data_IF_945730528590
#
_entry.id   IF_945730528590
#
_cell.length_a   1.000
_cell.length_b   1.000
_cell.length_c   1.000
_cell.angle_alpha   90.00
_cell.angle_beta   90.00
_cell.angle_gamma   90.00
#
_symmetry.space_group_name_H-M   'P 1'
#
loop_
_entity.id
_entity.type
_entity.pdbx_description
1 polymer ?
#
# COMPACT_ATOMS: atom_id res chain seq x y z
N UNK A 1 35.38 -35.04 14.95
CA UNK A 1 34.53 -36.14 14.90
C UNK A 1 33.30 -36.07 14.22
N UNK A 2 32.57 -36.98 13.66
CA UNK A 2 31.89 -37.27 13.00
C UNK A 2 30.04 -36.85 13.65
N UNK A 3 29.20 -36.94 13.19
CA UNK A 3 27.57 -37.83 13.32
C UNK A 3 26.92 -36.18 14.33
N UNK A 4 25.46 -36.23 14.73
CA UNK A 4 25.00 -37.06 13.81
C UNK A 4 23.40 -36.07 13.48
N UNK A 5 22.85 -35.96 11.87
CA UNK A 5 21.80 -35.21 11.83
C UNK A 5 20.57 -36.05 12.95
N UNK A 6 19.47 -35.79 13.17
CA UNK A 6 18.71 -36.60 13.62
C UNK A 6 17.50 -35.75 13.04
N UNK A 7 16.21 -36.45 12.37
CA UNK A 7 15.19 -35.82 12.06
C UNK A 7 14.17 -36.38 12.50
N UNK A 8 13.13 -35.70 12.95
CA UNK A 8 11.47 -36.01 13.33
C UNK A 8 10.40 -36.35 12.29
N UNK A 9 10.03 -37.60 12.25
CA UNK A 9 8.99 -37.82 11.58
C UNK A 9 8.43 -38.80 12.25
N UNK A 10 6.94 -39.41 12.87
CA UNK A 10 6.50 -40.46 13.16
C UNK A 10 5.08 -39.87 13.73
N UNK A 11 4.06 -40.70 13.22
CA UNK A 11 2.66 -40.93 12.77
C UNK A 11 1.85 -41.42 13.97
N UNK A 12 0.14 -41.70 13.55
CA UNK A 12 -0.73 -41.05 14.68
C UNK A 12 -1.61 -42.25 15.66
N UNK A 13 -2.16 -42.05 16.24
CA UNK A 13 -2.83 -43.12 16.83
C UNK A 13 -4.16 -43.47 16.20
N UNK A 14 -5.12 -44.19 16.18
CA UNK A 14 -6.22 -44.52 15.35
C UNK A 14 -7.19 -44.77 16.11
N UNK A 15 -8.64 -44.82 15.66
CA UNK A 15 -9.99 -45.63 15.84
C UNK A 15 -10.40 -46.01 17.14
N UNK A 16 -11.71 -46.05 17.34
CA UNK A 16 -12.90 -47.03 17.93
C UNK A 16 -13.98 -46.62 17.93
N UNK A 17 -14.11 -47.72 17.02
CA UNK A 17 -15.74 -47.57 16.21
C UNK A 17 -16.51 -48.02 16.97
N UNK A 18 -18.12 -47.72 17.40
CA UNK A 18 -19.33 -48.66 17.31
C UNK A 18 -20.45 -48.52 16.39
N UNK A 19 -21.05 -49.20 15.72
CA UNK A 19 -22.05 -49.56 14.86
C UNK A 19 -23.38 -49.61 15.84
N UNK A 20 -24.25 -49.89 15.52
CA UNK A 20 -25.46 -50.15 14.18
C UNK A 20 -26.61 -49.89 14.24
N UNK A 21 -27.76 -49.89 13.66
CA UNK A 21 -28.32 -50.69 11.95
C UNK A 21 -29.60 -50.16 11.64
N UNK A 22 -29.74 -49.83 10.64
CA UNK A 22 -31.04 -49.42 9.68
C UNK A 22 -31.76 -48.10 9.45
N UNK A 23 -31.98 -48.27 8.43
CA UNK A 23 -32.95 -48.95 7.05
C UNK A 23 -33.96 -48.33 6.91
N UNK A 24 -34.70 -48.36 5.57
CA UNK A 24 -34.67 -48.68 4.27
C UNK A 24 -35.16 -47.43 3.49
N UNK A 25 -34.37 -47.89 2.05
CA UNK A 25 -35.06 -47.81 0.52
C UNK A 25 -36.49 -47.84 0.63
N UNK A 26 -37.41 -47.62 -0.60
CA UNK A 26 -37.13 -47.54 -1.59
C UNK A 26 -37.12 -46.39 -3.10
N UNK A 27 -37.62 -45.98 -4.48
CA UNK A 27 -36.61 -45.79 -5.20
C UNK A 27 -37.15 -45.77 -6.41
N UNK A 28 -36.74 -45.84 -7.52
CA UNK A 28 -37.10 -44.95 -9.12
C UNK A 28 -37.62 -43.77 -9.43
N UNK A 29 -38.18 -43.50 -10.81
CA UNK A 29 -37.03 -43.46 -11.85
C UNK A 29 -37.94 -42.03 -13.35
N UNK A 30 -36.84 -41.99 -14.13
CA UNK A 30 -36.72 -41.52 -15.16
C UNK A 30 -38.17 -41.29 -15.85
N UNK A 31 -38.44 -40.07 -16.66
CA UNK A 31 -38.73 -39.54 -18.13
C UNK A 31 -38.66 -38.19 -18.40
N UNK A 32 -38.70 -38.31 -19.85
CA UNK A 32 -38.30 -36.90 -20.55
C UNK A 32 -39.43 -36.26 -21.78
N UNK A 33 -39.21 -34.91 -21.47
CA UNK A 33 -40.21 -33.97 -22.67
C UNK A 33 -39.44 -32.80 -22.88
N UNK A 34 -39.87 -32.36 -24.09
CA UNK A 34 -39.06 -30.99 -24.78
C UNK A 34 -40.33 -30.01 -24.66
N UNK A 35 -40.10 -28.99 -25.24
CA UNK A 35 -40.97 -27.95 -26.39
C UNK A 35 -39.87 -26.50 -25.94
N UNK A 36 -40.77 -25.67 -26.68
CA UNK A 36 -39.25 -24.43 -27.46
C UNK A 36 -39.77 -22.99 -26.93
N UNK A 37 -39.23 -22.33 -27.17
CA UNK A 37 -39.29 -20.83 -27.50
C UNK A 37 -39.89 -19.84 -26.62
N UNK A 38 -39.15 -18.37 -26.02
CA UNK A 38 -39.30 -16.93 -26.65
C UNK A 38 -38.23 -16.48 -26.66
N UNK A 39 -37.24 -15.60 -26.91
CA UNK A 39 -36.36 -14.63 -26.94
C UNK A 39 -36.95 -13.67 -27.10
N UNK A 40 -36.60 -12.36 -26.48
CA UNK A 40 -37.12 -10.91 -26.59
C UNK A 40 -35.72 -10.09 -27.10
N UNK A 41 -36.06 -9.71 -28.59
CA UNK A 41 -34.48 -8.75 -28.63
C UNK A 41 -34.58 -7.55 -27.96
N UNK A 42 -33.49 -6.74 -27.76
CA UNK A 42 -33.42 -5.50 -27.16
C UNK A 42 -33.04 -4.55 -28.73
N UNK A 43 -33.98 -3.90 -29.03
CA UNK A 43 -33.73 -2.72 -30.28
C UNK A 43 -32.51 -1.71 -29.73
N UNK A 44 -31.43 -1.82 -31.16
CA UNK A 44 -30.74 -0.10 -30.63
C UNK A 44 -31.46 0.53 -31.41
N UNK A 45 -31.13 1.80 -30.57
CA UNK A 45 -31.23 3.25 -32.00
C UNK A 45 -30.79 4.24 -30.40
N UNK A 46 -29.88 5.30 -31.92
CA UNK A 46 -29.12 6.39 -31.72
C UNK A 46 -29.52 7.72 -30.87
N UNK A 47 -28.68 8.16 -29.50
CA UNK A 47 -28.46 9.17 -29.62
C UNK A 47 -29.36 10.25 -28.92
N UNK A 48 -29.64 10.75 -27.81
CA UNK A 48 -29.66 12.35 -27.52
C UNK A 48 -28.67 12.69 -26.82
N UNK A 49 -28.71 14.23 -26.46
CA UNK A 49 -27.05 15.25 -26.17
C UNK A 49 -27.40 15.11 -24.62
N UNK A 50 -26.86 14.50 -23.69
CA UNK A 50 -26.56 14.91 -22.21
C UNK A 50 -25.36 15.98 -21.65
N UNK A 51 -25.17 16.85 -21.49
CA UNK A 51 -24.66 18.44 -21.59
C UNK A 51 -23.96 17.78 -20.05
N UNK A 52 -22.59 17.88 -20.09
CA UNK A 52 -21.95 17.55 -19.24
C UNK A 52 -21.35 19.06 -18.43
N UNK A 53 -21.17 19.80 -17.63
CA UNK A 53 -20.35 20.58 -16.87
C UNK A 53 -19.12 20.48 -17.05
N UNK A 54 -18.52 22.00 -17.59
CA UNK A 54 -17.59 21.63 -18.12
C UNK A 54 -16.68 22.44 -16.58
N UNK A 55 -15.73 21.65 -15.71
CA UNK A 55 -15.20 22.29 -14.92
C UNK A 55 -14.02 23.06 -15.16
N UNK A 56 -14.23 24.62 -14.69
CA UNK A 56 -13.43 25.07 -15.40
C UNK A 56 -11.88 25.45 -14.91
N UNK A 57 -10.67 24.88 -15.28
CA UNK A 57 -9.61 24.87 -15.37
C UNK A 57 -9.21 26.27 -14.72
N UNK A 58 -8.74 26.45 -13.76
CA UNK A 58 -7.89 27.62 -13.72
C UNK A 58 -6.33 27.48 -14.01
N UNK A 59 -6.33 28.52 -15.37
CA UNK A 59 -4.79 28.42 -15.87
C UNK A 59 -4.26 29.28 -15.49
N UNK A 60 -3.36 29.18 -14.11
CA UNK A 60 -2.36 29.93 -13.71
C UNK A 60 -1.18 29.70 -12.82
N UNK A 61 -0.82 28.90 -13.59
CA UNK A 61 0.33 27.99 -13.37
C UNK A 61 2.05 28.04 -14.31
N UNK A 62 2.06 29.23 -15.19
CA UNK A 62 3.29 29.60 -15.66
C UNK A 62 4.38 29.79 -14.63
N UNK A 63 4.76 28.37 -14.56
CA UNK A 63 6.43 28.69 -13.98
C UNK A 63 6.95 27.59 -14.90
N UNK A 64 7.30 28.17 -16.18
CA UNK A 64 8.38 27.86 -16.75
C UNK A 64 8.95 26.05 -17.30
N UNK A 65 8.27 25.21 -17.70
CA UNK A 65 7.95 24.27 -18.29
C UNK A 65 10.06 24.39 -18.77
N UNK A 66 10.75 23.51 -18.22
CA UNK A 66 12.34 23.33 -18.44
C UNK A 66 11.34 21.66 -17.81
N UNK A 67 12.30 20.95 -18.87
CA UNK A 67 12.69 19.48 -17.87
C UNK A 67 11.08 18.72 -17.72
N UNK A 68 10.12 18.21 -18.52
CA UNK A 68 9.57 17.43 -18.60
C UNK A 68 9.64 16.83 -19.74
N UNK A 69 10.69 16.45 -20.30
CA UNK A 69 11.16 15.48 -20.94
C UNK A 69 10.58 13.69 -20.87
N UNK A 70 10.93 13.98 -19.87
CA UNK A 70 10.46 12.20 -19.32
C UNK A 70 8.81 11.81 -19.82
N UNK A 71 8.19 12.61 -19.97
CA UNK A 71 6.55 13.06 -19.94
C UNK A 71 6.91 12.54 -22.08
N UNK A 72 7.46 12.53 -22.85
CA UNK A 72 7.63 12.09 -23.58
C UNK A 72 8.13 10.96 -23.95
N UNK A 73 9.10 10.53 -23.48
CA UNK A 73 9.66 8.97 -23.51
C UNK A 73 8.67 8.12 -23.16
N UNK A 74 8.33 7.35 -24.33
CA UNK A 74 7.39 6.06 -24.69
C UNK A 74 7.66 4.76 -24.18
N UNK A 75 9.04 4.74 -23.66
CA UNK A 75 9.64 3.59 -22.75
C UNK A 75 9.44 3.45 -21.35
N UNK A 76 8.38 2.98 -20.44
CA UNK A 76 8.07 3.47 -19.38
C UNK A 76 9.63 3.27 -18.38
N UNK A 77 11.02 2.19 -18.34
CA UNK A 77 11.92 1.94 -17.91
C UNK A 77 12.88 2.99 -18.13
N UNK A 78 12.99 4.21 -19.56
CA UNK A 78 13.61 5.15 -19.72
C UNK A 78 13.15 6.03 -18.79
N UNK A 79 11.66 6.59 -18.96
CA UNK A 79 10.90 7.57 -18.38
C UNK A 79 11.18 7.60 -17.11
N UNK A 80 11.13 6.82 -16.14
CA UNK A 80 11.44 6.95 -14.95
C UNK A 80 12.84 6.85 -14.44
N UNK A 81 13.97 6.90 -15.15
CA UNK A 81 15.65 6.91 -15.46
C UNK A 81 15.53 8.80 -15.41
N UNK A 82 14.81 8.92 -16.01
CA UNK A 82 15.30 10.84 -16.83
C UNK A 82 14.41 11.97 -15.69
N UNK A 83 13.69 11.17 -15.26
CA UNK A 83 12.70 11.22 -13.78
C UNK A 83 13.21 11.38 -12.67
N UNK A 84 14.46 9.93 -12.44
CA UNK A 84 15.01 9.85 -11.19
C UNK A 84 16.24 10.75 -11.33
N UNK A 85 16.39 11.30 -12.73
CA UNK A 85 18.19 11.79 -12.40
C UNK A 85 17.70 13.25 -12.74
N UNK A 86 16.77 13.47 -13.22
CA UNK A 86 16.41 15.54 -12.54
C UNK A 86 16.09 15.41 -11.37
N UNK A 87 15.23 14.71 -10.61
CA UNK A 87 14.75 14.71 -9.05
C UNK A 87 16.01 14.53 -8.21
N UNK A 88 17.07 13.90 -8.21
CA UNK A 88 18.23 13.58 -7.70
C UNK A 88 18.92 15.07 -8.25
N UNK A 89 19.19 15.93 -9.38
CA UNK A 89 20.14 16.58 -9.91
C UNK A 89 19.71 18.42 -9.67
N UNK A 90 18.08 18.29 -8.89
CA UNK A 90 17.16 19.15 -8.49
C UNK A 90 17.33 18.97 -6.46
N UNK A 91 17.17 17.69 -6.24
CA UNK A 91 16.94 18.11 -4.44
C UNK A 91 17.98 17.07 -3.81
N UNK A 92 18.87 16.25 -4.34
CA UNK A 92 20.05 15.97 -3.60
C UNK A 92 21.11 16.18 -2.99
N UNK A 93 20.98 17.34 -2.98
CA UNK A 93 21.61 18.68 -2.38
C UNK A 93 21.14 19.51 -1.26
N UNK A 94 19.90 18.98 -1.02
CA UNK A 94 18.99 19.76 -0.20
C UNK A 94 18.55 19.55 1.43
N UNK A 95 18.61 20.44 1.77
CA UNK A 95 18.46 20.32 3.51
C UNK A 95 18.48 19.03 4.02
N UNK A 96 18.62 18.15 4.40
CA UNK A 96 17.96 16.98 4.74
C UNK A 96 17.01 17.12 6.25
N UNK A 97 16.05 16.58 5.55
CA UNK A 97 14.75 16.29 6.68
C UNK A 97 15.35 15.20 7.81
N UNK A 98 14.63 15.60 9.37
CA UNK A 98 15.26 14.60 9.92
C UNK A 98 14.50 14.07 11.35
N UNK A 99 14.44 12.73 11.17
CA UNK A 99 13.42 12.06 12.01
C UNK A 99 14.13 11.42 13.13
N UNK A 100 13.71 10.99 14.24
CA UNK A 100 14.09 10.49 14.94
C UNK A 100 12.98 9.15 15.71
N UNK A 101 13.27 7.96 15.83
CA UNK A 101 12.59 7.25 16.08
C UNK A 101 13.09 6.64 17.73
N UNK A 102 12.74 6.75 18.66
CA UNK A 102 12.90 5.68 19.81
C UNK A 102 12.15 4.35 19.43
N UNK A 103 13.28 3.32 19.45
CA UNK A 103 12.39 1.67 19.61
C UNK A 103 12.26 1.34 20.52
N UNK A 104 12.33 1.82 21.72
CA UNK A 104 12.26 1.89 23.18
C UNK A 104 10.75 2.07 23.47
N UNK A 105 10.10 3.09 22.80
CA UNK A 105 8.83 3.82 22.56
C UNK A 105 7.75 2.50 22.50
N UNK A 106 6.35 3.04 22.79
CA UNK A 106 5.28 2.40 22.51
C UNK A 106 4.73 2.30 20.94
N UNK A 107 4.15 1.18 20.71
CA UNK A 107 4.15 1.39 19.10
C UNK A 107 3.21 2.10 18.36
N UNK A 108 2.04 2.50 19.34
CA UNK A 108 1.51 3.66 19.08
C UNK A 108 2.26 4.87 19.05
N UNK A 109 3.09 5.53 19.52
CA UNK A 109 3.70 6.36 20.40
C UNK A 109 4.79 6.79 19.28
N UNK A 110 5.51 5.64 18.56
CA UNK A 110 5.97 5.84 17.62
C UNK A 110 5.46 6.25 16.36
N UNK A 111 4.27 5.16 15.85
CA UNK A 111 3.25 6.03 15.36
C UNK A 111 3.12 7.56 14.73
N UNK A 112 2.77 7.70 16.50
CA UNK A 112 2.56 9.27 16.37
C UNK A 112 3.13 10.34 16.05
N UNK A 113 4.40 9.97 16.62
CA UNK A 113 5.56 10.39 15.91
C UNK A 113 5.76 10.42 14.56
N UNK A 114 5.62 9.25 14.14
CA UNK A 114 5.80 9.38 12.33
C UNK A 114 4.52 9.96 11.53
N UNK A 115 3.59 9.60 12.32
CA UNK A 115 2.61 10.34 11.86
C UNK A 115 2.77 12.18 11.66
N UNK A 116 2.70 12.65 13.07
CA UNK A 116 3.06 13.91 13.14
C UNK A 116 4.40 15.05 12.02
N UNK A 117 5.44 13.68 11.77
CA UNK A 117 6.04 14.41 10.86
C UNK A 117 5.79 14.48 9.52
N UNK A 118 5.48 13.77 8.88
CA UNK A 118 4.81 13.56 7.62
C UNK A 118 3.12 14.90 7.70
N UNK A 119 2.94 14.87 8.46
CA UNK A 119 1.60 15.83 9.07
C UNK A 119 2.28 17.41 9.04
N UNK A 120 3.54 17.61 8.97
CA UNK A 120 4.12 18.83 8.67
C UNK A 120 4.48 19.19 7.32
N UNK A 121 4.09 20.63 7.08
CA UNK A 121 4.41 21.26 5.47
C UNK A 121 5.93 21.82 5.51
N UNK A 122 6.70 20.90 4.72
CA UNK A 122 8.01 20.73 4.19
C UNK A 122 8.33 20.25 2.80
N UNK A 123 9.25 20.46 2.17
CA UNK A 123 9.72 20.16 0.85
C UNK A 123 9.97 18.54 0.97
N UNK A 124 9.27 18.00 0.35
CA UNK A 124 9.40 16.35 0.37
C UNK A 124 10.56 16.02 -0.55
N UNK A 125 10.46 16.25 -1.75
CA UNK A 125 12.17 16.18 -2.30
C UNK A 125 12.91 16.53 -1.57
N UNK A 126 13.29 16.02 -0.21
CA UNK A 126 14.79 15.70 0.19
C UNK A 126 15.38 14.90 1.08
N UNK A 127 16.43 15.10 1.36
CA UNK A 127 16.84 13.60 1.46
C UNK A 127 16.57 13.59 3.47
N UNK A 128 16.27 12.17 3.72
CA UNK A 128 16.05 12.06 4.61
C UNK A 128 17.19 11.84 5.57
N UNK A 129 17.22 11.91 6.93
CA UNK A 129 17.91 11.40 8.13
C UNK A 129 17.34 10.97 9.00
N UNK A 130 17.18 9.74 9.32
CA UNK A 130 16.91 9.02 10.44
C UNK A 130 17.60 8.57 11.57
N UNK A 131 17.42 9.27 12.40
CA UNK A 131 17.91 8.24 13.92
C UNK A 131 17.29 7.34 14.48
N UNK A 132 17.87 6.16 14.74
CA UNK A 132 16.90 5.06 15.71
C UNK A 132 17.70 5.54 17.20
N UNK A 133 16.95 5.42 18.48
CA UNK A 133 17.27 5.84 19.44
C UNK A 133 16.86 4.71 20.40
N UNK A 134 17.58 4.36 21.72
CA UNK A 134 17.93 3.06 22.34
C UNK A 134 18.39 1.87 20.92
N UNK A 135 19.03 2.27 20.10
CA UNK A 135 19.67 1.05 19.28
C UNK A 135 21.15 1.88 19.28
N UNK A 136 21.74 0.88 18.49
CA UNK A 136 23.51 1.37 18.21
C UNK A 136 23.32 1.31 16.63
N UNK A 137 22.27 0.63 15.75
CA UNK A 137 22.76 0.65 14.56
C UNK A 137 22.63 2.09 13.85
N UNK A 138 23.82 2.09 13.22
CA UNK A 138 24.14 3.22 12.06
C UNK A 138 24.33 2.67 10.36
N UNK A 139 24.41 3.76 9.48
CA UNK A 139 24.37 3.63 8.08
C UNK A 139 23.23 3.09 7.30
N UNK A 140 23.04 3.02 6.02
CA UNK A 140 22.02 2.64 5.19
C UNK A 140 20.81 1.68 5.93
N UNK A 141 20.95 0.83 6.79
CA UNK A 141 20.39 0.04 7.94
C UNK A 141 19.02 0.64 8.52
N UNK A 142 19.41 1.48 9.33
CA UNK A 142 18.17 2.82 9.48
C UNK A 142 17.41 2.97 8.70
N UNK A 143 17.91 3.58 7.80
CA UNK A 143 17.11 4.22 6.42
C UNK A 143 15.97 3.58 5.95
N UNK A 144 16.63 1.90 5.84
CA UNK A 144 15.84 0.88 4.92
C UNK A 144 14.97 0.45 5.84
N UNK A 145 15.32 0.45 7.58
CA UNK A 145 14.28 0.09 8.19
C UNK A 145 13.13 0.96 8.44
N UNK A 146 13.35 2.08 8.77
CA UNK A 146 12.14 3.21 8.71
C UNK A 146 11.71 3.78 7.65
N UNK A 147 12.03 3.28 5.98
CA UNK A 147 11.17 3.02 5.07
C UNK A 147 10.26 1.76 4.78
N UNK A 148 10.76 0.76 5.30
CA UNK A 148 10.13 -0.37 5.56
C UNK A 148 9.04 -0.69 6.63
N UNK A 149 9.42 0.43 8.04
CA UNK A 149 8.08 0.21 8.93
C UNK A 149 7.04 1.14 8.09
N UNK A 150 7.14 2.35 7.13
CA UNK A 150 6.62 3.19 6.74
C UNK A 150 5.43 2.30 5.80
N UNK A 151 6.18 1.55 4.83
CA UNK A 151 5.06 0.92 3.62
C UNK A 151 4.41 -0.58 4.45
N UNK A 152 5.09 -1.05 5.96
CA UNK A 152 4.27 -1.84 6.02
C UNK A 152 3.20 -1.57 7.11
N UNK A 153 3.29 -0.11 7.74
CA UNK A 153 2.26 0.65 8.58
C UNK A 153 0.90 1.29 7.39
N UNK A 154 1.68 1.17 5.98
CA UNK A 154 0.51 1.79 4.73
C UNK A 154 -0.36 0.47 4.18
N UNK A 155 0.11 -0.87 4.32
CA UNK A 155 -0.06 -1.90 3.94
C UNK A 155 -1.11 -2.41 5.09
N UNK A 156 -0.86 -2.65 6.53
CA UNK A 156 -1.14 -3.11 7.05
C UNK A 156 -1.92 -2.48 8.49
N UNK A 157 -1.93 -0.98 8.26
CA UNK A 157 -2.57 -0.11 9.12
C UNK A 157 -1.60 0.28 10.35
N UNK A 158 -2.27 0.95 10.64
CA UNK A 158 -1.52 1.63 12.37
C UNK A 158 -2.31 1.56 13.70
N UNK A 159 -1.41 0.65 14.59
CA UNK A 159 -1.91 0.44 15.70
C UNK A 159 -2.59 1.36 16.63
N UNK A 160 -2.74 2.76 16.48
CA UNK A 160 -3.54 3.83 16.54
C UNK A 160 -4.66 3.51 15.92
N UNK A 161 -5.79 3.38 17.13
CA UNK A 161 -7.18 4.08 16.73
C UNK A 161 -7.61 5.53 16.57
N UNK A 162 -7.83 5.76 15.52
CA UNK A 162 -8.08 7.05 14.91
C UNK A 162 -10.05 6.60 14.64
N UNK A 163 -10.32 5.89 14.66
CA UNK A 163 -11.56 5.18 14.12
C UNK A 163 -12.78 4.59 14.82
N UNK A 164 -12.12 4.01 15.93
CA UNK A 164 -12.96 3.45 17.07
C UNK A 164 -13.21 1.95 16.45
N UNK A 165 -12.28 1.36 16.02
CA UNK A 165 -12.33 0.09 15.70
C UNK A 165 -10.92 -0.37 16.20
N UNK A 166 -10.12 -0.38 16.57
CA UNK A 166 -8.54 -0.64 17.33
C UNK A 166 -7.52 -0.92 16.24
N UNK A 167 -7.63 -0.07 15.79
CA UNK A 167 -6.62 0.01 14.36
C UNK A 167 -7.05 0.96 13.15
N UNK A 168 -6.24 1.70 12.43
CA UNK A 168 -6.05 2.72 11.44
C UNK A 168 -5.60 1.53 10.27
N UNK A 169 -6.75 1.57 9.44
CA UNK A 169 -6.43 1.00 7.99
C UNK A 169 -6.86 2.37 7.50
N UNK A 170 -5.70 2.69 6.34
CA UNK A 170 -5.74 3.50 5.46
C UNK A 170 -6.33 2.71 4.21
N UNK A 171 -6.20 2.20 3.92
CA UNK A 171 -6.81 1.16 2.59
C UNK A 171 -7.28 -0.04 2.89
N UNK A 172 -8.59 -0.44 2.18
CA UNK A 172 -9.27 -1.62 2.70
C UNK A 172 -9.91 -2.63 1.06
N UNK A 173 -10.01 -3.61 1.63
CA UNK A 173 -10.46 -4.53 0.37
C UNK A 173 -9.21 -5.56 0.06
N UNK A 174 -9.26 -6.50 -1.16
CA UNK A 174 -8.57 -7.47 -1.21
C UNK A 174 -6.59 -7.01 -1.17
N UNK A 175 -5.90 -8.24 -1.17
CA UNK A 175 -4.52 -8.05 -1.03
C UNK A 175 -3.85 -7.13 -1.75
N UNK A 176 -4.25 -7.37 -3.26
CA UNK A 176 -4.22 -7.12 -4.85
C UNK A 176 -4.97 -5.94 -5.21
N UNK A 177 -5.70 -5.23 -4.38
CA UNK A 177 -6.90 -4.67 -4.78
C UNK A 177 -7.27 -3.66 -4.12
N UNK A 178 -6.18 -3.36 -3.07
CA UNK A 178 -6.48 -2.20 -1.48
C UNK A 178 -6.82 -0.47 -2.20
N UNK A 179 -8.18 -0.26 -2.08
CA UNK A 179 -8.60 0.78 -2.48
C UNK A 179 -8.96 2.29 -0.99
N UNK A 180 -8.59 3.15 -1.62
CA UNK A 180 -8.60 4.34 -0.20
C UNK A 180 -10.07 4.00 0.66
N UNK A 181 -9.74 3.79 2.24
CA UNK A 181 -10.69 3.83 3.30
C UNK A 181 -12.22 4.46 3.13
N UNK A 182 -13.25 4.63 3.17
CA UNK A 182 -13.98 5.53 2.63
C UNK A 182 -14.83 5.95 3.68
N UNK A 183 -13.66 6.09 5.17
CA UNK A 183 -14.06 6.69 6.65
C UNK A 183 -13.99 7.92 6.80
N UNK A 184 -14.76 8.86 6.92
CA UNK A 184 -15.15 10.71 7.23
C UNK A 184 -13.91 10.89 8.05
N UNK A 185 -13.60 10.77 9.12
CA UNK A 185 -12.82 10.19 10.02
C UNK A 185 -11.09 10.65 9.85
N UNK A 186 -10.61 9.60 8.68
CA UNK A 186 -9.78 9.39 7.92
C UNK A 186 -9.38 10.62 7.04
N UNK A 187 -10.73 11.07 6.31
CA UNK A 187 -10.56 12.46 5.40
C UNK A 187 -9.56 13.25 5.82
N UNK A 188 -10.92 13.89 6.89
CA UNK A 188 -11.02 14.55 7.87
C UNK A 188 -9.74 15.26 8.66
N UNK A 189 -8.93 13.86 9.07
CA UNK A 189 -7.78 13.80 9.47
C UNK A 189 -6.41 14.27 8.78
N UNK A 190 -6.93 14.16 7.50
CA UNK A 190 -5.72 14.68 5.79
C UNK A 190 -5.12 13.43 6.32
N UNK A 191 -5.30 12.51 6.44
CA UNK A 191 -4.44 11.04 6.78
C UNK A 191 -3.95 10.35 5.27
N UNK A 192 -5.04 10.80 4.24
CA UNK A 192 -4.53 10.11 2.91
C UNK A 192 -3.33 11.03 2.08
N UNK A 193 -3.28 12.63 2.54
CA UNK A 193 -1.93 13.46 2.36
C UNK A 193 -0.89 12.76 2.83
N UNK A 194 -1.08 12.36 4.04
CA UNK A 194 0.36 12.05 4.76
C UNK A 194 0.82 10.95 4.49
N UNK A 195 -0.40 9.59 4.44
CA UNK A 195 0.20 8.17 3.28
C UNK A 195 0.83 8.71 1.64
N UNK A 196 0.08 9.96 1.08
CA UNK A 196 1.00 10.56 -0.47
C UNK A 196 2.45 10.98 -0.26
N UNK A 197 2.50 11.78 0.90
CA UNK A 197 3.65 12.00 1.26
C UNK A 197 4.54 11.01 1.57
N UNK A 198 4.39 9.54 2.73
CA UNK A 198 5.12 8.70 2.50
C UNK A 198 5.50 7.89 1.72
N UNK A 199 4.30 7.74 0.75
CA UNK A 199 4.92 6.99 -0.87
C UNK A 199 5.25 7.94 -1.32
N UNK A 200 5.62 9.17 -1.42
CA UNK A 200 6.25 10.09 -2.65
C UNK A 200 7.65 9.77 -2.10
N UNK A 201 8.00 10.29 -0.54
CA UNK A 201 9.37 10.01 -0.20
C UNK A 201 10.15 9.33 0.04
N UNK A 202 9.27 7.53 -0.15
CA UNK A 202 10.21 6.33 -0.04
C UNK A 202 10.79 6.14 -1.33
N UNK A 203 10.50 6.14 -2.59
CA UNK A 203 11.51 6.35 -3.54
C UNK A 203 12.42 7.02 -3.79
N UNK A 204 12.11 8.74 -3.32
CA UNK A 204 13.31 9.40 -2.97
C UNK A 204 14.68 9.23 -2.28
N UNK A 205 14.48 8.65 -1.43
CA UNK A 205 15.23 8.38 -0.38
C UNK A 205 16.27 6.88 -0.55
N UNK A 206 15.20 6.15 -1.22
CA UNK A 206 15.88 4.93 -1.38
C UNK A 206 16.99 5.46 -2.76
N UNK A 207 17.22 6.44 -3.51
CA UNK A 207 17.47 7.08 -4.70
C UNK A 207 19.10 7.78 -4.24
N UNK A 208 18.77 9.27 -2.98
CA UNK A 208 20.14 9.23 -2.66
C UNK A 208 20.95 8.74 -2.23
N UNK A 209 22.20 8.64 -2.72
CA UNK A 209 23.30 8.41 -2.24
C UNK A 209 23.64 8.86 -1.16
N UNK A 210 24.00 7.99 0.34
CA UNK A 210 24.17 9.21 1.07
C UNK A 210 25.53 8.55 1.61
N UNK A 211 25.51 10.45 1.69
CA UNK A 211 27.28 10.74 1.78
C UNK A 211 27.48 10.18 3.13
N UNK A 212 28.52 9.94 3.40
CA UNK A 212 29.52 9.27 4.79
C UNK A 212 30.25 10.33 5.07
N UNK A 213 29.79 10.98 6.05
CA UNK A 213 30.46 11.95 7.07
C UNK A 213 31.24 11.04 8.67
#
# INVERSE_FOLDING_TARGET
>A
MKLHRLSCNGTPMQESEREQEGGQSEENDSETALVSDSVPVRPETSAESAVVPAVIVNEELDRKETDSEWKLIKEPSQAAKVFKENLLREHATGKPLRMKMDVRDSEEDRERELLLFYKQQQEWACPLHCTLVGDVAIGEGVMRYFMTTIISKLQFGFSLDLGGMGQTLLFEGEPDHLVPAASEALIESNLFRVAGRMLGHTPFCMMVPMSQD
#
